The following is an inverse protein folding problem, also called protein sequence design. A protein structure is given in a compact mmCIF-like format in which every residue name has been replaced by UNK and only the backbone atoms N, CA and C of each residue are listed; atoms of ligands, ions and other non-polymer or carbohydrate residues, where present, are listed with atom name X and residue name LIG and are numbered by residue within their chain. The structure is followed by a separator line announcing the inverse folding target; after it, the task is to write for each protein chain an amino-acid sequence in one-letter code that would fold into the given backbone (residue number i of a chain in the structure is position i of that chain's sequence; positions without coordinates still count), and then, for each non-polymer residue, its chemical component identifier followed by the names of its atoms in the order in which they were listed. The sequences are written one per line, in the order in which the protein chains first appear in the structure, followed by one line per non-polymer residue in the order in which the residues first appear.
data_IF_125287408263
#
_entry.id   IF_125287408263
#
_cell.length_a   1.000
_cell.length_b   1.000
_cell.length_c   1.000
_cell.angle_alpha   90.00
_cell.angle_beta   90.00
_cell.angle_gamma   90.00
#
_symmetry.space_group_name_H-M   'P 1'
#
loop_
_entity.id
_entity.type
_entity.pdbx_description
1 polymer ?
#
# COMPACT_ATOMS: atom_id res chain seq x y z
N UNK A 1 -7.08 13.26 18.83
CA UNK A 1 -6.63 13.08 17.14
C UNK A 1 -7.37 11.75 17.10
N UNK A 2 -8.26 11.56 15.57
CA UNK A 2 -8.75 10.56 15.74
C UNK A 2 -7.55 9.48 15.12
N UNK A 3 -8.00 8.25 15.60
CA UNK A 3 -6.92 7.20 14.53
C UNK A 3 -7.47 6.87 13.37
N UNK A 4 -5.90 6.72 12.41
CA UNK A 4 -6.27 6.38 11.20
C UNK A 4 -7.77 5.49 10.80
N UNK A 5 -7.89 4.29 11.31
CA UNK A 5 -9.49 3.45 11.18
C UNK A 5 -10.38 4.22 11.35
N UNK A 6 -10.85 5.26 12.65
CA UNK A 6 -11.50 6.00 12.57
C UNK A 6 -11.86 7.15 11.96
N UNK A 7 -11.25 7.19 10.85
CA UNK A 7 -11.50 8.13 9.42
C UNK A 7 -12.53 7.23 8.74
N UNK A 8 -13.52 8.21 8.28
CA UNK A 8 -14.95 7.40 7.15
C UNK A 8 -15.25 8.69 6.13
N UNK A 9 -15.47 7.85 5.66
CA UNK A 9 -16.18 9.22 4.24
C UNK A 9 -17.41 9.57 5.00
N UNK A 10 -17.74 10.90 4.43
CA UNK A 10 -16.63 11.74 3.07
C UNK A 10 -15.52 12.29 3.49
N UNK A 11 -14.00 11.89 2.44
CA UNK A 11 -13.21 12.20 2.84
C UNK A 11 -13.00 13.88 2.88
N UNK A 12 -12.25 14.63 3.52
CA UNK A 12 -11.97 16.01 2.87
C UNK A 12 -9.95 15.91 2.49
N UNK A 13 -9.61 16.69 1.95
CA UNK A 13 -8.00 16.64 1.31
C UNK A 13 -7.12 16.34 2.63
N UNK A 14 -7.57 16.96 3.87
CA UNK A 14 -6.39 16.38 5.11
C UNK A 14 -6.86 15.24 5.92
N UNK A 15 -8.24 14.62 5.42
CA UNK A 15 -8.45 12.75 5.79
C UNK A 15 -7.92 12.15 4.68
N UNK A 16 -7.73 12.64 3.93
CA UNK A 16 -7.59 11.53 2.45
C UNK A 16 -5.99 11.80 2.65
N UNK A 17 -5.36 12.29 2.92
CA UNK A 17 -4.12 12.45 3.16
C UNK A 17 -3.92 11.67 4.45
N UNK A 18 -4.49 11.81 5.55
CA UNK A 18 -4.33 11.03 6.51
C UNK A 18 -3.98 9.55 6.20
N UNK A 19 -4.83 9.16 5.16
CA UNK A 19 -5.63 7.25 5.30
C UNK A 19 -4.26 6.96 4.38
N UNK A 20 -4.09 8.11 2.86
CA UNK A 20 -2.54 7.63 2.63
C UNK A 20 -1.60 6.97 3.41
N UNK A 21 -1.06 8.24 4.36
CA UNK A 21 0.23 8.08 4.87
C UNK A 21 0.13 6.97 6.11
N UNK A 22 -1.35 6.63 6.48
CA UNK A 22 -1.39 5.67 7.51
C UNK A 22 -0.93 4.32 6.58
N UNK A 23 -1.72 4.41 5.37
CA UNK A 23 -1.12 2.89 4.59
C UNK A 23 0.60 2.30 4.36
N UNK A 24 1.10 3.60 3.66
CA UNK A 24 2.31 3.56 3.42
C UNK A 24 2.75 3.09 5.10
N UNK A 25 2.40 3.68 5.81
CA UNK A 25 3.06 2.88 7.47
C UNK A 25 2.57 1.89 7.89
N UNK A 26 1.78 1.36 7.87
CA UNK A 26 1.41 -0.66 7.82
C UNK A 26 1.83 -1.16 6.99
N UNK A 27 2.22 -1.00 5.88
CA UNK A 27 2.80 -1.89 4.60
C UNK A 27 4.22 -1.56 5.09
N UNK A 28 4.77 -0.72 5.19
CA UNK A 28 6.01 -0.63 5.63
C UNK A 28 6.58 -1.41 7.15
N UNK A 29 5.50 -1.59 7.98
CA UNK A 29 5.36 -2.72 8.81
C UNK A 29 6.16 -4.30 8.64
N UNK A 30 5.44 -4.43 7.52
CA UNK A 30 5.95 -5.77 6.39
C UNK A 30 5.52 -6.53 7.21
N UNK A 31 3.89 -6.17 8.01
CA UNK A 31 3.30 -6.93 8.89
C UNK A 31 2.04 -7.75 8.03
N UNK A 32 1.79 -8.81 7.30
CA UNK A 32 0.54 -9.20 6.26
C UNK A 32 -0.78 -8.94 7.51
N UNK A 33 -0.80 -9.37 9.13
CA UNK A 33 -1.63 -9.21 9.93
C UNK A 33 -2.01 -8.17 9.86
N UNK A 34 -1.33 -7.07 10.31
CA UNK A 34 -1.64 -5.84 10.52
C UNK A 34 -2.18 -4.94 9.01
N UNK A 35 -1.39 -5.30 8.55
CA UNK A 35 -2.15 -4.40 7.27
C UNK A 35 -3.22 -4.95 6.72
N UNK A 36 -3.91 -6.35 6.87
CA UNK A 36 -5.30 -6.64 6.58
C UNK A 36 -6.20 -5.83 7.61
N UNK A 37 -6.17 -5.92 8.17
CA UNK A 37 -7.08 -4.73 8.99
C UNK A 37 -7.75 -3.28 8.36
N UNK A 38 -6.86 -3.02 7.87
CA UNK A 38 -6.87 -1.73 7.21
C UNK A 38 -8.52 -1.55 5.72
N UNK A 39 -8.87 -3.22 5.93
CA UNK A 39 -9.29 -3.66 4.37
C UNK A 39 -10.69 -4.42 5.09
N UNK A 40 -11.89 -4.46 4.25
CA UNK A 40 -13.33 -4.99 4.83
C UNK A 40 -12.90 -6.29 4.76
N UNK A 41 -13.08 -7.49 5.46
CA UNK A 41 -13.43 -8.76 5.30
C UNK A 41 -13.65 -9.56 3.98
N UNK A 42 -14.62 -9.20 3.27
CA UNK A 42 -14.96 -9.52 1.74
C UNK A 42 -14.15 -8.27 0.73
N UNK A 43 -12.82 -7.90 1.13
CA UNK A 43 -12.23 -6.84 0.41
C UNK A 43 -11.97 -7.29 -1.02
N UNK A 44 -11.92 -6.50 -2.28
CA UNK A 44 -11.68 -6.80 -3.18
C UNK A 44 -10.66 -6.56 -4.06
N UNK A 45 -9.64 -7.07 -4.44
CA UNK A 45 -8.43 -6.49 -4.71
C UNK A 45 -8.01 -7.25 -6.40
N UNK A 46 -7.24 -5.97 -7.07
CA UNK A 46 -6.37 -6.32 -7.96
C UNK A 46 -4.91 -5.97 -7.80
N UNK A 47 -3.94 -6.71 -7.67
CA UNK A 47 -2.78 -6.05 -8.10
C UNK A 47 -1.90 -7.05 -9.01
N UNK A 48 -1.26 -5.74 -10.18
CA UNK A 48 -0.51 -6.20 -11.07
C UNK A 48 -2.04 -7.57 -11.99
N UNK A 49 -1.72 -8.84 -11.90
CA UNK A 49 -2.54 -9.56 -12.94
C UNK A 49 -3.18 -10.54 -11.84
N UNK A 50 -3.11 -10.03 -10.23
CA UNK A 50 -3.57 -11.15 -9.46
C UNK A 50 -4.97 -10.52 -9.26
N UNK A 51 -5.74 -11.58 -8.80
CA UNK A 51 -6.86 -11.20 -8.10
C UNK A 51 -7.34 -11.71 -7.00
N UNK A 52 -7.41 -10.86 -5.93
CA UNK A 52 -7.56 -11.29 -4.39
C UNK A 52 -8.99 -10.98 -4.37
N UNK A 53 -9.73 -11.54 -2.75
CA UNK A 53 -11.02 -11.61 -2.64
C UNK A 53 -10.76 -12.07 -0.56
N UNK A 54 -10.88 -10.87 -0.04
CA UNK A 54 -10.83 -11.21 0.97
C UNK A 54 -9.86 -11.23 2.14
N UNK A 55 -9.47 -11.13 3.46
CA UNK A 55 -8.75 -10.51 4.29
C UNK A 55 -7.28 -11.82 4.36
N UNK A 56 -7.66 -12.98 4.04
CA UNK A 56 -7.34 -14.14 4.61
C UNK A 56 -6.29 -14.56 2.90
N UNK A 57 -6.84 -14.16 1.65
CA UNK A 57 -5.80 -13.88 0.49
C UNK A 57 -4.96 -12.67 0.37
N UNK A 58 -5.70 -11.29 1.16
CA UNK A 58 -4.90 -10.73 0.86
C UNK A 58 -3.55 -11.13 1.92
N UNK A 59 -3.73 -11.53 3.40
CA UNK A 59 -2.11 -11.90 3.93
C UNK A 59 -1.73 -13.08 3.37
N UNK A 60 -1.92 -13.53 2.19
CA UNK A 60 -1.42 -14.77 1.81
C UNK A 60 -0.82 -14.10 0.71
N UNK A 61 -1.29 -13.45 0.14
CA UNK A 61 -0.42 -12.21 -0.83
C UNK A 61 0.53 -11.76 0.20
N UNK A 62 0.26 -10.52 0.70
CA UNK A 62 1.73 -10.10 1.66
C UNK A 62 2.48 -11.22 1.93
N UNK A 63 1.96 -12.29 2.40
CA UNK A 63 3.54 -13.17 2.90
C UNK A 63 4.19 -13.55 1.76
N UNK A 64 4.14 -13.88 0.77
CA UNK A 64 4.96 -14.17 -0.49
C UNK A 64 5.42 -12.80 -1.35
N UNK A 65 4.34 -11.85 -0.88
CA UNK A 65 5.74 -10.24 -1.22
C UNK A 65 6.78 -10.20 -0.52
N UNK A 66 6.58 -9.91 0.78
CA UNK A 66 7.41 -9.88 1.49
C UNK A 66 8.80 -10.88 1.99
N UNK A 67 8.31 -12.02 1.24
CA UNK A 67 9.18 -13.09 1.12
C UNK A 67 10.44 -13.08 -0.07
N UNK A 68 9.55 -12.53 -1.25
CA UNK A 68 10.47 -12.13 -2.32
C UNK A 68 11.08 -10.88 -2.26
N UNK A 69 10.34 -9.85 -1.97
CA UNK A 69 10.69 -8.52 -2.00
C UNK A 69 11.82 -8.10 -0.78
N UNK A 70 13.28 -8.30 -0.45
CA UNK A 70 14.04 -7.64 0.64
C UNK A 70 13.63 -6.52 0.99
N UNK A 71 14.36 -5.97 1.84
CA UNK A 71 14.55 -4.46 1.85
C UNK A 71 13.48 -3.75 1.67
N UNK A 72 12.20 -4.22 1.44
CA UNK A 72 11.15 -3.17 1.12
C UNK A 72 10.50 -2.07 1.79
N UNK A 73 10.75 -0.84 0.90
CA UNK A 73 10.37 0.65 1.73
C UNK A 73 9.58 0.84 0.90
N UNK A 74 8.56 1.66 1.06
CA UNK A 74 7.27 2.48 0.60
C UNK A 74 7.26 3.35 0.80
N UNK A 75 6.87 4.45 -0.29
CA UNK A 75 6.36 5.88 -0.30
C UNK A 75 5.34 5.66 -1.11
N UNK A 76 4.38 6.67 -0.59
CA UNK A 76 2.97 6.45 -1.52
C UNK A 76 2.53 8.58 -1.34
N UNK A 77 1.89 9.16 -2.11
CA UNK A 77 1.44 10.20 -2.23
C UNK A 77 -0.30 10.01 -2.77
N UNK A 78 -0.80 11.02 -2.00
CA UNK A 78 -1.86 11.34 -2.76
C UNK A 78 -2.53 11.92 -4.08
N UNK A 79 -2.88 11.52 -4.82
CA UNK A 79 -3.00 12.22 -6.48
C UNK A 79 -4.56 12.69 -5.96
N UNK A 80 -5.29 11.77 -5.92
CA UNK A 80 -6.80 12.92 -5.79
C UNK A 80 -7.76 11.91 -4.89
N UNK A 81 -8.72 12.72 -4.56
CA UNK A 81 -10.09 11.73 -3.34
C UNK A 81 -11.33 12.70 -4.06
N UNK A 82 -12.12 11.51 -3.68
CA UNK A 82 -14.24 12.21 -3.72
C UNK A 82 -14.29 11.48 -2.88
N UNK A 83 -15.68 11.34 -2.60
CA UNK A 83 -16.42 11.14 -1.35
C UNK A 83 -16.22 9.64 -0.26
N UNK A 84 -15.49 8.97 -1.05
CA UNK A 84 -15.27 7.15 -0.54
C UNK A 84 -14.17 6.99 -1.16
N UNK A 85 -13.51 7.53 -2.45
CA UNK A 85 -12.54 7.19 -3.17
C UNK A 85 -11.63 7.94 -2.51
N UNK A 86 -9.97 7.17 -3.45
CA UNK A 86 -8.52 8.16 -3.05
C UNK A 86 -7.72 7.38 -4.27
N UNK A 87 -7.07 7.98 -5.02
CA UNK A 87 -6.17 8.12 -5.90
C UNK A 87 -4.59 8.37 -5.39
N UNK A 88 -3.91 6.91 -5.61
CA UNK A 88 -2.69 6.91 -4.85
C UNK A 88 -1.64 6.75 -6.05
N UNK A 89 -0.48 7.53 -6.13
CA UNK A 89 0.69 7.24 -6.27
C UNK A 89 1.70 6.80 -5.32
N UNK A 90 2.89 6.00 -6.18
CA UNK A 90 3.58 5.28 -5.10
C UNK A 90 4.85 4.54 -5.60
N UNK A 91 5.87 4.34 -4.82
CA UNK A 91 7.12 3.97 -5.12
C UNK A 91 7.47 3.24 -4.13
N UNK A 92 8.02 1.84 -4.62
CA UNK A 92 8.76 1.04 -3.40
C UNK A 92 9.92 0.58 -4.07
N UNK A 93 10.97 0.58 -2.99
CA UNK A 93 11.79 -0.59 -3.69
C UNK A 93 12.22 -1.58 -2.91
N UNK A 94 13.18 -2.62 -3.50
CA UNK A 94 13.14 -4.02 -2.64
C UNK A 94 14.25 -4.25 -3.31
N UNK A 95 14.91 -5.91 -3.11
CA UNK A 95 15.75 -6.50 -3.75
C UNK A 95 15.18 -7.97 -4.10
N UNK A 96 15.73 -8.40 -4.53
CA UNK A 96 14.97 -9.97 -5.29
C UNK A 96 16.58 -10.96 -4.60
N UNK A 97 16.29 -12.58 -5.01
CA UNK A 97 17.00 -13.20 -3.60
C UNK A 97 18.12 -13.47 -4.55
N UNK A 98 18.33 -13.03 -6.03
CA UNK A 98 19.89 -12.43 -6.49
C UNK A 98 20.62 -11.64 -6.14
N UNK A 99 19.88 -10.29 -5.22
CA UNK A 99 20.55 -9.39 -4.99
C UNK A 99 20.74 -8.38 -6.13
N UNK A 100 19.57 -8.21 -6.93
CA UNK A 100 18.86 -7.29 -7.70
C UNK A 100 18.00 -5.92 -7.40
N UNK A 101 18.60 -5.33 -6.90
CA UNK A 101 17.59 -3.87 -6.48
C UNK A 101 16.53 -3.59 -7.73
N UNK A 102 15.65 -3.18 -7.36
CA UNK A 102 14.57 -2.30 -8.28
C UNK A 102 13.73 -1.27 -7.68
N UNK A 103 13.37 -0.74 -8.39
CA UNK A 103 12.31 0.36 -8.02
C UNK A 103 10.75 0.41 -8.82
N UNK A 104 10.21 0.11 -7.62
CA UNK A 104 8.70 -0.42 -8.47
C UNK A 104 7.52 0.79 -8.80
N UNK A 105 6.92 1.49 -9.51
CA UNK A 105 6.27 2.21 -9.45
C UNK A 105 4.93 2.08 -9.92
N UNK A 106 4.28 2.56 -9.32
CA UNK A 106 2.82 1.88 -9.12
C UNK A 106 1.23 3.35 -8.90
N UNK A 107 0.58 3.05 -9.43
CA UNK A 107 -0.63 4.02 -9.09
C UNK A 107 -2.14 2.88 -8.56
N UNK A 108 -2.46 3.53 -7.98
CA UNK A 108 -3.54 2.61 -7.35
C UNK A 108 -5.07 3.29 -7.03
N UNK A 109 -6.08 2.70 -6.94
CA UNK A 109 -7.46 3.45 -6.61
C UNK A 109 -8.16 2.52 -5.64
N UNK A 110 -8.39 3.30 -4.58
CA UNK A 110 -9.14 2.86 -3.58
C UNK A 110 -10.81 3.28 -3.10
N UNK A 111 -11.62 2.44 -2.46
CA UNK A 111 -12.45 2.23 -2.39
C UNK A 111 -13.21 2.18 -0.81
N UNK A 112 -13.69 2.84 -0.28
CA UNK A 112 -13.91 2.56 1.32
C UNK A 112 -15.40 2.63 1.35
N UNK A 113 -15.46 1.57 2.39
CA UNK A 113 -17.42 1.55 2.98
C UNK A 113 -16.89 2.46 4.05
N UNK A 114 -18.34 2.45 4.34
CA UNK A 114 -18.99 3.80 5.43
C UNK A 114 -18.19 3.44 6.46
N UNK A 115 -17.76 2.10 7.21
CA UNK A 115 -16.51 2.28 8.45
C UNK A 115 -15.30 2.58 8.28
N UNK A 116 -15.04 2.96 7.01
CA UNK A 116 -13.63 3.64 6.75
C UNK A 116 -12.59 2.88 6.44
N UNK A 117 -12.83 1.18 6.31
CA UNK A 117 -12.20 -0.10 5.77
C UNK A 117 -12.16 0.18 4.24
N UNK A 118 -11.00 0.19 3.89
CA UNK A 118 -11.06 -0.47 2.16
C UNK A 118 -12.06 -1.58 1.48
N UNK A 119 -12.79 -1.38 1.13
CA UNK A 119 -13.46 -2.33 0.46
C UNK A 119 -12.64 -3.07 -1.25
N UNK A 120 -12.11 -1.93 -1.75
CA UNK A 120 -11.57 -2.10 -3.16
C UNK A 120 -10.45 -1.83 -3.07
N UNK A 121 -9.24 -2.57 -4.22
CA UNK A 121 -8.21 -1.80 -3.68
C UNK A 121 -7.61 -2.30 -5.27
N UNK A 122 -7.47 -1.31 -6.35
CA UNK A 122 -7.06 -2.24 -7.56
C UNK A 122 -5.02 -1.26 -8.19
N UNK A 123 -4.15 -1.52 -8.60
CA UNK A 123 -3.08 -1.58 -8.61
C UNK A 123 -2.29 -1.88 -9.41
N UNK A 124 -1.87 -0.93 -10.47
CA UNK A 124 -0.89 -1.46 -11.21
C UNK A 124 0.45 -0.98 -11.18
N UNK A 125 1.19 -1.66 -11.53
CA UNK A 125 2.51 -1.96 -11.04
C UNK A 125 4.15 -1.92 -11.96
N UNK A 126 4.55 -0.84 -11.96
CA UNK A 126 6.21 -1.68 -12.85
C UNK A 126 7.02 -1.22 -12.34
N UNK A 127 8.16 -2.50 -12.45
CA UNK A 127 9.38 -2.48 -12.23
C UNK A 127 10.28 -1.73 -12.73
N UNK A 128 11.09 -1.36 -12.64
CA UNK A 128 12.45 -0.65 -12.99
C UNK A 128 13.68 -1.65 -12.01
N UNK A 129 14.59 -2.09 -13.06
CA UNK A 129 15.89 -2.49 -12.54
C UNK A 129 16.76 -0.94 -12.52
N UNK A 130 17.30 -1.14 -11.11
CA UNK A 130 18.60 -0.16 -10.52
C UNK A 130 19.65 -0.70 -9.48
N UNK A 131 20.84 0.31 -9.48
CA UNK A 131 21.56 -0.48 -8.81
C UNK A 131 21.90 -0.11 -7.10
N UNK A 132 21.87 -0.51 -6.10
CA UNK A 132 21.67 -0.43 -4.72
C UNK A 132 22.21 1.02 -5.17
N UNK A 133 23.18 1.99 -5.57
CA UNK A 133 23.58 3.34 -5.20
C UNK A 133 22.62 4.18 -6.00
N UNK A 134 21.48 3.55 -6.25
CA UNK A 134 20.37 4.20 -6.78
C UNK A 134 19.16 4.46 -5.67
N UNK A 135 19.30 3.88 -5.03
CA UNK A 135 18.19 3.56 -3.88
C UNK A 135 18.23 5.27 -3.28
N UNK A 136 16.82 5.67 -3.47
CA UNK A 136 16.52 6.73 -2.43
C UNK A 136 15.59 7.01 -1.60
N UNK A 137 14.59 6.03 -1.41
CA UNK A 137 13.37 5.86 -0.23
C UNK A 137 13.83 5.50 0.81
N UNK A 138 13.65 6.31 1.88
CA UNK A 138 14.60 6.29 3.20
C UNK A 138 14.09 5.22 3.95
N UNK A 139 14.82 4.79 4.41
CA UNK A 139 14.82 2.90 5.13
C UNK A 139 14.28 3.56 6.55
N UNK A 140 14.99 4.61 7.07
CA UNK A 140 14.46 4.80 8.46
C UNK A 140 14.77 6.18 9.05
N UNK A 141 14.41 7.11 8.17
CA UNK A 141 13.96 7.75 8.52
C UNK A 141 14.08 8.47 9.62
N UNK A 142 14.20 7.91 10.07
CA UNK A 142 13.75 8.90 11.23
C UNK A 142 13.80 8.22 11.81
N UNK A 143 14.23 8.15 11.75
CA UNK A 143 14.20 8.33 12.49
C UNK A 143 14.06 8.57 13.43
#
# INVERSE_FOLDING_TARGET
MASPTDIRPPFTAETAAAKVQAAENAWNTLDPDRVALAYTEDSEWRNRDEFLNGRDEIRGFLRRKWAREQGYRLKKSLWAFGDNRIAVRFEYESYDESGQWWRSYGNENWEFDESGLMAKRYASINDVKIDESERRIAIDDDA
#
